data_IF_878630480570
#
_entry.id   IF_878630480570
#
_cell.length_a   1.000
_cell.length_b   1.000
_cell.length_c   1.000
_cell.angle_alpha   90.00
_cell.angle_beta   90.00
_cell.angle_gamma   90.00
#
_symmetry.space_group_name_H-M   'P 1'
#
loop_
_entity.id
_entity.type
_entity.pdbx_description
1 polymer ?
#
# COMPACT_ATOMS: atom_id res chain seq x y z
N UNK A 1 -16.32 -6.87 14.77
CA UNK A 1 -15.68 -7.04 13.06
C UNK A 1 -14.70 -6.46 12.33
N UNK A 2 -13.90 -7.09 11.68
CA UNK A 2 -13.12 -6.26 10.41
C UNK A 2 -13.34 -6.30 8.98
N UNK A 3 -12.87 -5.38 8.54
CA UNK A 3 -13.24 -5.24 6.75
C UNK A 3 -11.48 -4.65 6.61
N UNK A 4 -10.87 -5.15 5.80
CA UNK A 4 -9.42 -4.66 5.63
C UNK A 4 -9.90 -4.63 4.21
N UNK A 5 -9.10 -3.67 3.85
CA UNK A 5 -9.02 -2.81 2.41
C UNK A 5 -8.06 -2.18 2.43
N UNK A 6 -7.23 -3.05 1.34
CA UNK A 6 -6.16 -2.42 0.38
C UNK A 6 -6.14 -1.25 -0.28
N UNK A 7 -5.30 -0.45 -0.35
CA UNK A 7 -5.74 1.06 -1.15
C UNK A 7 -4.48 1.35 -1.56
N UNK A 8 -4.54 1.47 -3.20
CA UNK A 8 -3.32 1.64 -3.93
C UNK A 8 -3.35 2.52 -4.78
N UNK A 9 -2.61 2.78 -6.33
CA UNK A 9 -2.64 3.87 -7.22
C UNK A 9 -1.49 4.18 -7.51
N UNK A 10 -1.22 4.69 -8.71
CA UNK A 10 -0.05 5.22 -8.86
C UNK A 10 0.68 5.90 -8.25
N UNK A 11 1.78 6.32 -8.72
CA UNK A 11 3.10 6.87 -8.61
C UNK A 11 2.46 8.69 -8.17
N UNK A 12 2.60 9.46 -7.02
CA UNK A 12 1.73 10.51 -6.82
C UNK A 12 0.39 10.79 -7.02
N UNK A 13 -0.18 9.74 -7.55
CA UNK A 13 -1.55 9.49 -7.47
C UNK A 13 -2.34 10.60 -5.93
N UNK A 14 -1.85 10.25 -4.90
CA UNK A 14 -2.46 11.03 -3.55
C UNK A 14 -3.10 10.40 -2.84
N UNK A 15 -2.64 8.83 -2.68
CA UNK A 15 -2.69 7.67 -1.60
C UNK A 15 -2.74 8.73 -0.16
N UNK A 16 -1.86 9.01 -0.12
CA UNK A 16 -1.80 9.36 1.54
C UNK A 16 -2.64 10.61 1.98
N UNK A 17 -3.18 11.09 0.84
CA UNK A 17 -4.57 12.44 0.96
C UNK A 17 -5.53 11.64 1.61
N UNK A 18 -5.60 10.72 0.44
CA UNK A 18 -7.12 9.79 0.57
C UNK A 18 -6.74 8.77 1.54
N UNK A 19 -5.84 8.21 2.47
CA UNK A 19 -5.79 7.72 3.76
C UNK A 19 -5.87 8.71 4.80
N UNK A 20 -5.52 9.63 4.39
CA UNK A 20 -5.64 10.49 5.87
C UNK A 20 -6.93 11.18 5.77
N UNK A 21 -8.15 11.23 4.78
CA UNK A 21 -9.26 11.27 4.60
C UNK A 21 -10.48 10.03 5.67
N UNK A 22 -9.33 8.58 4.83
CA UNK A 22 -10.27 8.10 5.52
C UNK A 22 -10.00 7.94 7.47
N UNK A 23 -9.08 8.21 7.94
CA UNK A 23 -8.64 8.38 8.89
C UNK A 23 -9.60 9.64 9.84
N UNK A 24 -9.95 10.62 9.28
CA UNK A 24 -10.66 11.64 9.72
C UNK A 24 -12.12 10.81 9.87
N UNK A 25 -12.85 10.24 9.07
CA UNK A 25 -13.50 9.14 9.01
C UNK A 25 -13.97 8.50 9.80
N UNK A 26 -12.70 7.53 10.82
CA UNK A 26 -12.75 6.98 12.17
C UNK A 26 -12.34 5.21 11.65
N UNK A 27 -11.54 5.46 10.32
CA UNK A 27 -10.65 4.18 9.51
C UNK A 27 -9.33 4.23 10.23
N UNK A 28 -8.84 2.81 10.74
CA UNK A 28 -7.53 2.50 11.40
C UNK A 28 -6.33 2.65 9.87
N UNK A 29 -5.44 3.51 9.83
CA UNK A 29 -4.82 3.29 8.53
C UNK A 29 -3.29 2.75 8.74
N UNK A 30 -2.88 2.33 7.84
CA UNK A 30 -1.79 1.03 8.09
C UNK A 30 -0.98 1.55 6.59
N UNK A 31 0.23 2.13 6.77
CA UNK A 31 1.07 2.58 5.44
C UNK A 31 2.00 1.45 5.51
N UNK A 32 1.85 0.57 4.63
CA UNK A 32 2.87 -1.10 4.22
C UNK A 32 4.23 -0.18 4.03
N UNK A 33 4.27 0.63 2.99
CA UNK A 33 5.66 1.42 2.63
C UNK A 33 6.50 1.80 3.92
N UNK A 34 6.01 2.21 4.80
CA UNK A 34 6.67 2.66 6.19
C UNK A 34 6.97 1.26 6.89
N UNK A 35 5.81 0.46 6.87
CA UNK A 35 6.54 -0.75 7.46
C UNK A 35 8.03 -1.71 7.20
N UNK A 36 7.76 -1.57 5.95
CA UNK A 36 9.29 -1.50 4.67
C UNK A 36 10.20 -0.91 5.14
N UNK A 37 10.35 0.20 4.92
CA UNK A 37 11.10 1.69 5.96
C UNK A 37 11.56 1.24 7.23
N UNK A 38 11.02 0.87 8.55
CA UNK A 38 11.31 0.29 9.86
C UNK A 38 12.06 -1.14 9.48
N UNK A 39 11.46 -1.92 8.47
CA UNK A 39 12.16 -3.43 8.68
C UNK A 39 13.71 -3.73 8.21
N UNK A 40 13.51 -2.64 7.31
CA UNK A 40 15.15 -1.93 6.55
C UNK A 40 16.13 -1.29 7.14
N UNK A 41 15.71 -0.68 8.22
CA UNK A 41 17.21 0.07 9.41
C UNK A 41 17.69 -1.31 9.76
N UNK A 42 19.10 -0.88 10.21
CA UNK A 42 20.04 -1.80 11.11
C UNK A 42 19.13 -2.71 11.93
N UNK A 43 19.76 -3.99 12.00
CA UNK A 43 19.05 -4.70 13.07
C UNK A 43 17.81 -4.89 12.60
N UNK A 44 17.02 -4.21 12.08
CA UNK A 44 15.62 -5.14 11.86
C UNK A 44 15.27 -6.30 11.41
N UNK A 45 14.03 -6.80 11.41
CA UNK A 45 14.08 -8.17 10.46
C UNK A 45 14.19 -8.25 9.29
N UNK A 46 13.83 -7.38 8.61
CA UNK A 46 14.32 -7.10 7.10
C UNK A 46 15.37 -6.86 6.71
N UNK A 47 16.66 -5.80 7.22
CA UNK A 47 17.31 -6.04 7.43
C UNK A 47 18.09 -7.31 7.26
N UNK A 48 17.89 -7.90 8.13
CA UNK A 48 18.68 -8.97 8.43
C UNK A 48 18.33 -10.13 7.71
N UNK A 49 17.40 -10.30 7.08
CA UNK A 49 17.14 -11.42 6.27
C UNK A 49 17.65 -10.73 4.86
N UNK A 50 17.98 -9.53 4.34
CA UNK A 50 18.22 -9.24 3.22
C UNK A 50 19.88 -9.68 3.24
N UNK A 51 20.43 -8.96 4.28
CA UNK A 51 22.12 -9.29 4.25
C UNK A 51 22.35 -10.98 4.66
N UNK A 52 21.48 -11.66 4.99
CA UNK A 52 21.89 -13.23 5.13
C UNK A 52 21.63 -13.14 3.75
N UNK A 53 20.66 -13.29 3.15
CA UNK A 53 20.20 -13.94 1.29
C UNK A 53 21.36 -12.81 0.33
N UNK A 54 21.48 -11.79 0.57
CA UNK A 54 22.19 -11.32 -0.88
C UNK A 54 23.77 -11.22 -0.29
N UNK A 55 24.75 -11.09 0.99
CA UNK A 55 25.30 -10.62 1.74
C UNK A 55 25.85 -9.39 1.45
N UNK A 56 26.62 -8.64 2.18
CA UNK A 56 27.05 -7.42 2.65
C UNK A 56 26.93 -6.45 1.64
N UNK A 57 26.85 -6.64 0.32
CA UNK A 57 27.13 -5.57 -1.14
C UNK A 57 25.57 -4.77 -0.93
N UNK A 58 24.34 -5.63 -0.50
CA UNK A 58 23.24 -4.85 -0.53
C UNK A 58 23.52 -3.70 0.76
N UNK A 59 24.41 -3.80 1.16
CA UNK A 59 24.52 -2.41 2.25
C UNK A 59 24.90 -0.94 1.40
N UNK A 60 24.96 0.00 1.84
CA UNK A 60 25.61 1.06 2.18
C UNK A 60 26.98 0.89 2.68
N UNK A 61 27.81 1.69 3.03
CA UNK A 61 29.37 2.71 3.87
C UNK A 61 28.76 2.53 5.31
N UNK A 62 27.39 3.06 5.36
CA UNK A 62 26.44 3.26 6.98
C UNK A 62 26.12 2.24 7.32
N UNK A 63 25.92 0.88 6.79
CA UNK A 63 25.47 -0.38 7.23
C UNK A 63 23.42 -0.57 7.03
N UNK A 64 23.52 0.58 6.66
CA UNK A 64 21.94 0.32 5.98
C UNK A 64 21.59 -0.11 4.42
N UNK A 65 20.42 -0.58 4.30
CA UNK A 65 19.93 -1.33 3.10
C UNK A 65 19.70 -0.12 1.77
N UNK A 66 20.81 -0.25 1.04
CA UNK A 66 21.31 0.58 -0.43
C UNK A 66 19.78 -0.16 -1.46
N UNK A 67 18.68 0.69 -1.31
CA UNK A 67 17.78 0.37 -1.72
C UNK A 67 17.54 0.59 -3.30
N UNK A 68 18.71 1.26 -3.78
CA UNK A 68 19.13 1.21 -5.16
C UNK A 68 19.70 0.00 -6.00
N UNK A 69 20.79 -0.50 -5.03
CA UNK A 69 21.38 -1.79 -5.12
C UNK A 69 20.00 -2.85 -5.40
N UNK A 70 19.28 -3.34 -4.14
CA UNK A 70 18.55 -3.80 -3.34
C UNK A 70 17.31 -4.42 -4.90
N UNK A 71 17.13 -2.44 -5.31
CA UNK A 71 16.14 -2.64 -6.60
C UNK A 71 16.60 -3.10 -7.90
N UNK A 72 18.05 -3.04 -8.14
CA UNK A 72 18.61 -3.37 -9.16
C UNK A 72 18.56 -5.18 -9.02
N UNK A 73 18.69 -5.97 -8.08
CA UNK A 73 18.68 -7.29 -7.79
C UNK A 73 17.27 -7.44 -7.86
N UNK A 74 15.86 -6.81 -7.43
CA UNK A 74 14.74 -7.43 -7.84
C UNK A 74 14.31 -7.43 -8.78
N UNK A 75 14.66 -5.66 -9.90
CA UNK A 75 14.46 -5.68 -11.17
C UNK A 75 14.98 -6.30 -12.09
N UNK A 76 16.20 -7.18 -11.59
CA UNK A 76 16.99 -8.11 -12.73
C UNK A 76 16.16 -9.20 -13.42
N UNK A 77 15.38 -10.30 -12.94
CA UNK A 77 14.18 -10.62 -13.73
C UNK A 77 12.93 -10.94 -12.95
N UNK A 78 12.11 -11.66 -13.31
CA UNK A 78 10.91 -12.08 -12.83
C UNK A 78 11.00 -12.76 -11.10
N UNK A 79 11.75 -13.91 -11.40
CA UNK A 79 12.11 -14.81 -9.85
C UNK A 79 12.65 -13.59 -9.19
N UNK A 80 14.03 -12.96 -9.39
CA UNK A 80 14.49 -11.95 -8.39
C UNK A 80 13.02 -11.37 -7.59
N UNK A 81 12.77 -10.56 -8.47
CA UNK A 81 11.41 -9.91 -7.34
C UNK A 81 10.60 -10.56 -6.92
N UNK A 82 10.33 -11.91 -6.97
CA UNK A 82 9.35 -12.90 -6.09
C UNK A 82 10.41 -13.33 -5.24
N UNK A 83 11.29 -13.85 -5.53
CA UNK A 83 12.47 -13.98 -4.12
C UNK A 83 12.26 -13.01 -3.24
N UNK A 84 12.81 -11.57 -3.54
CA UNK A 84 12.43 -10.39 -2.69
C UNK A 84 11.02 -9.95 -1.73
N UNK A 85 9.88 -10.34 -2.69
CA UNK A 85 8.97 -10.40 -2.30
C UNK A 85 8.36 -11.09 -1.14
N UNK A 86 8.72 -13.31 -1.51
CA UNK A 86 8.81 -13.98 -0.20
C UNK A 86 9.71 -13.36 0.81
N UNK A 87 10.35 -13.07 1.16
CA UNK A 87 11.45 -12.97 2.28
C UNK A 87 10.70 -11.51 3.39
N UNK A 88 10.45 -10.63 2.38
CA UNK A 88 9.54 -9.67 3.30
C UNK A 88 8.06 -9.31 3.25
N UNK A 89 7.60 -9.85 2.53
CA UNK A 89 5.91 -10.02 2.44
C UNK A 89 5.70 -10.75 3.97
N UNK A 90 6.09 -11.50 4.28
CA UNK A 90 5.48 -12.34 5.73
C UNK A 90 5.90 -11.62 6.43
N UNK A 91 6.96 -10.79 6.84
CA UNK A 91 7.34 -9.47 7.43
C UNK A 91 6.49 -8.47 7.88
N UNK A 92 5.68 -8.22 6.17
CA UNK A 92 4.97 -6.53 6.62
C UNK A 92 3.72 -7.37 6.94
N UNK A 93 3.64 -8.64 6.64
CA UNK A 93 1.89 -8.91 6.92
C UNK A 93 1.76 -9.09 8.86
N UNK A 94 3.02 -9.70 9.51
CA UNK A 94 3.03 -9.89 10.91
C UNK A 94 2.51 -8.35 11.60
N UNK A 95 3.48 -7.52 10.32
CA UNK A 95 3.14 -6.29 11.46
C UNK A 95 2.09 -5.55 10.87
N UNK A 96 1.49 -5.44 9.98
CA UNK A 96 0.11 -5.01 9.95
C UNK A 96 -0.81 -6.35 10.78
N UNK A 97 -0.90 -7.35 10.48
CA UNK A 97 -1.71 -8.20 11.76
C UNK A 97 -1.18 -7.63 13.24
N UNK A 98 -0.11 -6.96 13.72
CA UNK A 98 0.43 -6.96 14.87
C UNK A 98 -0.50 -5.55 14.93
N UNK A 99 -0.32 -4.67 14.32
CA UNK A 99 -1.37 -2.95 14.05
C UNK A 99 -2.72 -3.59 14.51
N UNK A 100 -3.14 -4.58 13.44
CA UNK A 100 -4.65 -4.74 13.76
C UNK A 100 -5.27 -5.37 15.24
N UNK A 101 -4.32 -6.93 15.61
CA UNK A 101 -4.66 -6.57 16.89
C UNK A 101 -4.12 -5.46 18.50
N UNK A 102 -3.36 -5.43 18.34
CA UNK A 102 -2.98 -4.44 19.07
C UNK A 102 -4.78 -2.90 19.38
N UNK A 103 -5.54 -3.30 17.75
CA UNK A 103 -6.27 -1.75 17.93
C UNK A 103 -7.61 -2.81 18.25
N UNK A 104 -7.76 -4.00 17.93
CA UNK A 104 -8.70 -4.76 18.43
C UNK A 104 -8.78 -5.06 20.13
N UNK A 105 -7.50 -5.09 20.74
CA UNK A 105 -7.77 -5.58 22.24
C UNK A 105 -8.33 -4.30 22.56
N UNK A 106 -7.71 -2.98 21.94
CA UNK A 106 -8.04 -1.59 22.73
C UNK A 106 -9.32 -1.31 22.80
N UNK A 107 -10.11 -1.89 21.56
CA UNK A 107 -11.76 -1.71 21.08
C UNK A 107 -12.65 -2.88 20.94
N UNK A 108 -12.20 -3.99 21.78
CA UNK A 108 -12.70 -5.31 21.50
C UNK A 108 -14.50 -4.84 21.04
N UNK A 109 -15.24 -4.26 21.28
CA UNK A 109 -16.51 -4.29 20.73
C UNK A 109 -16.72 -3.57 19.64
N UNK A 110 -15.64 -2.70 19.10
CA UNK A 110 -15.70 -1.89 17.88
C UNK A 110 -15.48 -2.60 16.74
N UNK A 111 -16.82 -2.52 15.61
CA UNK A 111 -16.18 -2.61 14.33
C UNK A 111 -15.24 -1.35 13.44
N UNK A 112 -14.51 -2.20 12.82
CA UNK A 112 -13.04 -1.47 12.24
C UNK A 112 -13.31 -1.90 10.95
N UNK A 113 -12.70 -0.80 9.98
CA UNK A 113 -12.39 -0.73 8.50
C UNK A 113 -10.90 -0.40 8.64
N UNK A 114 -9.85 -1.51 8.25
CA UNK A 114 -8.73 -1.17 8.24
C UNK A 114 -8.49 -0.76 6.52
N UNK A 115 -7.77 0.80 6.70
CA UNK A 115 -7.07 0.91 5.22
C UNK A 115 -5.63 1.18 5.67
N UNK A 116 -5.20 -0.04 4.44
CA UNK A 116 -3.52 -0.90 4.11
C UNK A 116 -3.17 0.03 2.81
N UNK A 117 -2.66 1.25 3.46
CA UNK A 117 -1.93 1.79 2.02
C UNK A 117 -0.65 1.50 1.47
N UNK A 118 -0.41 0.78 0.04
CA UNK A 118 0.58 0.09 -0.17
C UNK A 118 0.62 0.72 -2.10
N UNK A 119 1.79 1.07 -2.36
CA UNK A 119 2.25 1.22 -3.54
C UNK A 119 2.21 0.53 -4.63
N UNK A 120 2.63 -0.67 -4.35
CA UNK A 120 2.93 -1.95 -5.07
C UNK A 120 1.69 -3.39 -4.87
N UNK A 121 1.20 -2.76 -4.25
CA UNK A 121 -0.40 -3.57 -3.42
C UNK A 121 -0.46 -4.82 -4.32
N UNK A 122 -0.90 -4.58 -5.82
CA UNK A 122 -1.42 -5.72 -7.38
C UNK A 122 -0.68 -6.18 -7.81
N UNK A 123 0.66 -5.53 -7.92
CA UNK A 123 1.97 -6.10 -8.77
C UNK A 123 2.81 -7.06 -7.68
N UNK A 124 2.52 -6.93 -6.70
CA UNK A 124 3.24 -7.68 -5.52
C UNK A 124 2.11 -9.29 -5.34
N UNK A 125 0.98 -9.01 -5.64
CA UNK A 125 -0.03 -10.23 -5.87
C UNK A 125 -0.77 -10.44 -4.25
N UNK A 126 -0.93 -9.11 -3.63
CA UNK A 126 -1.34 -8.51 -2.55
C UNK A 126 -2.94 -8.81 -2.52
N UNK A 127 -3.91 -8.87 -3.67
CA UNK A 127 -5.37 -8.46 -3.33
C UNK A 127 -5.83 -9.73 -2.90
N UNK A 128 -5.71 -10.96 -2.52
CA UNK A 128 -5.97 -11.97 -1.92
C UNK A 128 -6.27 -11.50 -0.40
N UNK A 129 -5.02 -10.92 -0.18
CA UNK A 129 -5.05 -10.43 1.43
C UNK A 129 -5.92 -9.23 2.12
N UNK A 130 -6.69 -8.66 1.23
CA UNK A 130 -8.13 -7.79 1.27
C UNK A 130 -9.29 -7.73 1.18
N UNK A 131 -9.99 -7.85 1.57
CA UNK A 131 -11.67 -7.70 1.39
C UNK A 131 -12.02 -7.27 0.11
N UNK A 132 -11.75 -5.70 0.43
CA UNK A 132 -11.84 -4.88 -0.73
C UNK A 132 -10.36 -3.79 -1.29
N UNK A 133 -10.11 -3.45 -2.13
CA UNK A 133 -9.07 -3.14 -2.83
C UNK A 133 -10.25 -1.52 -3.61
N UNK A 134 -9.18 -0.43 -3.04
CA UNK A 134 -9.58 0.84 -3.41
C UNK A 134 -8.24 1.31 -4.45
N UNK A 135 -9.04 1.55 -5.07
CA UNK A 135 -7.55 2.41 -5.92
C UNK A 135 -8.00 3.61 -6.00
N UNK A 136 -6.69 4.79 -5.70
CA UNK A 136 -6.78 6.28 -6.24
C UNK A 136 -6.01 6.34 -7.13
N UNK A 137 -7.25 6.99 -8.38
CA UNK A 137 -6.96 7.25 -10.04
C UNK A 137 -6.17 8.58 -10.18
N UNK A 138 -5.31 8.45 -10.76
CA UNK A 138 -5.10 10.11 -11.83
C UNK A 138 -4.19 9.77 -12.82
N UNK A 139 -4.53 10.88 -13.65
CA UNK A 139 -4.33 10.55 -15.13
C UNK A 139 -2.45 10.95 -15.39
N UNK A 140 -2.09 9.99 -16.12
CA UNK A 140 -0.64 9.97 -16.28
C UNK A 140 -0.19 11.15 -16.42
N UNK A 141 -0.31 12.33 -16.85
CA UNK A 141 0.33 13.67 -17.16
C UNK A 141 0.32 14.26 -15.77
N UNK A 142 -0.93 14.31 -14.93
CA UNK A 142 -1.04 14.99 -13.81
C UNK A 142 -0.23 13.82 -12.90
N UNK A 143 0.30 12.96 -12.79
CA UNK A 143 0.99 11.99 -11.96
C UNK A 143 2.68 12.53 -11.77
N UNK A 144 3.23 12.73 -13.10
CA UNK A 144 4.08 13.32 -13.58
C UNK A 144 4.57 14.56 -12.98
N UNK A 145 3.47 15.73 -13.40
CA UNK A 145 3.29 16.82 -12.84
C UNK A 145 3.57 16.92 -10.90
N UNK A 146 2.36 16.42 -10.62
CA UNK A 146 2.68 16.38 -9.05
C UNK A 146 3.92 15.40 -8.65
N UNK A 147 4.71 14.48 -9.30
CA UNK A 147 5.94 14.04 -9.18
C UNK A 147 7.22 15.11 -9.11
N UNK A 148 6.97 15.44 -9.95
CA UNK A 148 7.96 16.72 -10.17
C UNK A 148 8.23 17.55 -9.34
N UNK A 149 6.70 17.83 -8.25
CA UNK A 149 6.20 19.05 -7.52
C UNK A 149 7.04 18.89 -6.42
N UNK A 150 7.11 16.94 -6.49
CA UNK A 150 8.09 16.58 -4.94
C UNK A 150 9.46 16.19 -5.20
N UNK A 151 10.10 16.87 -6.29
CA UNK A 151 11.41 16.69 -6.73
C UNK A 151 11.72 15.23 -7.20
N UNK A 152 11.07 14.72 -7.82
CA UNK A 152 11.14 13.51 -8.90
C UNK A 152 10.95 13.93 -10.13
N UNK A 153 12.15 13.60 -10.48
CA UNK A 153 12.39 14.28 -12.12
C UNK A 153 11.20 13.34 -12.72
N UNK A 154 10.66 14.09 -14.25
CA UNK A 154 10.11 13.88 -15.09
C UNK A 154 10.46 12.04 -15.57
N UNK A 155 11.36 11.85 -16.39
CA UNK A 155 11.98 10.73 -16.67
C UNK A 155 12.04 9.44 -15.90
N UNK A 156 12.17 10.03 -14.11
CA UNK A 156 11.82 8.71 -13.22
C UNK A 156 10.89 8.54 -12.59
N UNK A 157 9.83 9.62 -12.81
CA UNK A 157 8.34 9.46 -13.03
C UNK A 157 8.30 8.26 -13.96
N UNK A 158 8.30 8.74 -14.78
CA UNK A 158 7.86 7.85 -15.97
C UNK A 158 8.57 6.28 -16.10
N UNK A 159 9.85 6.16 -15.84
CA UNK A 159 10.48 4.95 -15.26
C UNK A 159 9.53 4.12 -14.06
N UNK A 160 9.27 4.52 -12.83
CA UNK A 160 8.77 4.17 -11.91
C UNK A 160 6.80 3.72 -12.69
N UNK A 161 6.93 4.62 -13.68
CA UNK A 161 5.08 4.18 -13.92
C UNK A 161 5.42 2.80 -14.49
N UNK A 162 6.47 2.94 -15.52
CA UNK A 162 6.72 1.59 -16.24
C UNK A 162 6.49 0.32 -15.37
N UNK A 163 7.24 0.55 -14.56
CA UNK A 163 7.44 -0.52 -12.96
C UNK A 163 5.69 -0.59 -12.61
N UNK A 164 5.14 -0.26 -12.26
CA UNK A 164 3.64 -0.07 -11.90
C UNK A 164 2.98 -1.00 -13.14
N UNK A 165 1.61 -1.96 -12.39
CA UNK A 165 0.71 -2.43 -12.99
C UNK A 165 0.23 -0.83 -13.81
N UNK A 166 -0.16 -1.49 -15.38
CA UNK A 166 -0.93 -0.05 -16.05
C UNK A 166 -2.49 0.40 -15.52
N UNK A 167 -2.56 1.10 -16.13
CA UNK A 167 -3.28 2.25 -15.13
C UNK A 167 -4.85 1.65 -15.58
N UNK A 168 -4.97 1.13 -16.69
CA UNK A 168 -6.50 0.41 -17.06
C UNK A 168 -6.69 -0.87 -16.14
N UNK A 169 -5.37 -1.78 -16.10
CA UNK A 169 -5.37 -2.91 -15.30
C UNK A 169 -5.69 -2.76 -14.02
N UNK A 170 -5.70 -1.53 -13.48
CA UNK A 170 -5.03 -1.31 -12.06
C UNK A 170 -6.52 -1.20 -11.37
N UNK A 171 -6.92 0.18 -12.62
CA UNK A 171 -8.56 0.38 -12.35
C UNK A 171 -9.71 -0.96 -12.48
N UNK A 172 -9.64 -1.97 -13.07
CA UNK A 172 -10.53 -3.17 -13.29
C UNK A 172 -10.16 -3.96 -12.11
N UNK A 173 -9.31 -4.29 -11.34
CA UNK A 173 -8.51 -4.74 -10.26
C UNK A 173 -9.39 -4.52 -9.23
N UNK A 174 -9.97 -3.04 -8.86
CA UNK A 174 -10.49 -2.42 -8.32
C UNK A 174 -11.45 -2.57 -7.63
N UNK A 175 -12.16 -2.76 -6.24
CA UNK A 175 -13.44 -2.93 -5.90
C UNK A 175 -14.37 -1.48 -6.04
N UNK A 176 -13.45 -0.31 -5.97
CA UNK A 176 -14.04 1.03 -5.95
C UNK A 176 -12.72 1.70 -6.54
N UNK A 177 -13.11 2.37 -6.81
CA UNK A 177 -11.77 4.16 -7.26
C UNK A 177 -12.19 5.33 -7.17
N UNK A 178 -11.32 6.42 -6.84
CA UNK A 178 -11.66 7.04 -5.98
C UNK A 178 -11.13 7.96 -7.38
N UNK A 179 -11.85 8.88 -8.01
CA UNK A 179 -10.89 9.74 -8.89
C UNK A 179 -10.23 10.34 -8.49
N UNK A 180 -9.17 11.50 -8.31
CA UNK A 180 -8.57 11.83 -8.08
C UNK A 180 -7.70 13.32 -9.02
N UNK A 181 -8.58 13.15 -10.09
CA UNK A 181 -8.09 14.44 -11.01
C UNK A 181 -8.13 15.50 -11.08
N UNK A 182 -9.46 15.82 -9.81
CA UNK A 182 -10.07 16.93 -9.20
C UNK A 182 -9.40 17.59 -8.06
N UNK A 183 -9.60 18.78 -7.89
CA UNK A 183 -9.48 19.59 -6.42
C UNK A 183 -9.66 18.66 -5.27
N UNK A 184 -9.25 19.02 -4.01
CA UNK A 184 -8.77 18.55 -2.86
C UNK A 184 -10.13 18.59 -2.17
N UNK A 185 -11.37 19.01 -2.66
CA UNK A 185 -12.66 19.21 -2.38
C UNK A 185 -13.40 17.99 -2.99
N UNK A 186 -13.08 17.57 -3.91
CA UNK A 186 -13.48 16.51 -5.34
C UNK A 186 -13.33 15.51 -4.67
N UNK A 187 -12.12 15.18 -4.40
CA UNK A 187 -11.27 14.11 -3.48
C UNK A 187 -12.10 13.84 -2.13
N UNK A 188 -11.99 14.74 -1.22
CA UNK A 188 -13.03 14.10 -0.30
C UNK A 188 -14.26 13.97 -0.59
N UNK A 189 -14.76 14.42 -1.22
CA UNK A 189 -16.83 14.44 -1.51
C UNK A 189 -16.46 12.44 -2.31
N UNK A 190 -15.59 12.16 -3.19
CA UNK A 190 -15.12 10.70 -3.78
C UNK A 190 -15.00 9.80 -2.64
N UNK A 191 -13.84 10.28 -1.83
CA UNK A 191 -13.63 9.28 -0.62
C UNK A 191 -14.97 8.81 0.29
N UNK A 192 -15.44 9.77 0.28
CA UNK A 192 -16.56 9.97 1.62
C UNK A 192 -17.59 9.16 1.01
N UNK A 193 -17.56 9.07 -0.89
CA UNK A 193 -18.72 8.15 -1.28
C UNK A 193 -18.75 6.68 -1.25
N UNK A 194 -16.76 6.26 -1.13
CA UNK A 194 -16.55 5.09 -0.60
C UNK A 194 -16.18 4.62 0.36
N UNK A 195 -16.19 5.37 1.12
CA UNK A 195 -16.58 4.99 2.47
C UNK A 195 -17.63 4.83 2.64
N UNK A 196 -19.04 5.17 2.77
CA UNK A 196 -19.93 4.45 2.76
C UNK A 196 -20.34 3.55 2.08
N UNK A 197 -19.96 3.18 1.14
CA UNK A 197 -19.91 1.88 0.46
C UNK A 197 -19.08 0.86 1.12
N UNK A 198 -18.09 1.58 1.82
CA UNK A 198 -17.15 -0.08 2.52
C UNK A 198 -17.90 -0.14 4.01
N UNK A 199 -18.54 0.85 4.49
CA UNK A 199 -19.67 0.71 5.80
C UNK A 199 -20.77 -0.22 5.18
N UNK A 200 -21.30 -0.12 3.91
CA UNK A 200 -22.15 -1.46 3.75
C UNK A 200 -21.94 -2.73 3.48
N UNK A 201 -20.29 -2.91 3.05
CA UNK A 201 -19.77 -3.72 3.06
C UNK A 201 -19.31 -4.40 4.28
N UNK A 202 -19.07 -3.48 5.38
CA UNK A 202 -18.74 -4.24 6.94
C UNK A 202 -20.11 -4.63 7.64
N UNK A 203 -21.24 -4.34 7.16
CA UNK A 203 -22.42 -4.57 7.82
C UNK A 203 -22.65 -6.05 6.89
N UNK A 204 -22.92 -5.91 5.55
CA UNK A 204 -22.85 -7.26 4.46
C UNK A 204 -21.75 -8.57 5.51
N UNK A 205 -20.49 -7.90 5.34
CA UNK A 205 -19.47 -9.20 6.28
C UNK A 205 -20.01 -9.35 8.13
N UNK A 206 -20.68 -8.93 8.41
CA UNK A 206 -21.25 -8.99 10.07
C UNK A 206 -22.30 -10.11 9.63
N UNK A 207 -23.71 -10.01 8.85
CA UNK A 207 -24.65 -10.93 8.47
C UNK A 207 -24.15 -12.31 7.87
N UNK A 208 -23.07 -12.54 7.49
CA UNK A 208 -22.38 -13.58 6.31
C UNK A 208 -22.34 -14.11 7.93
N UNK A 209 -21.65 -13.66 8.63
CA UNK A 209 -20.64 -14.70 9.79
C UNK A 209 -21.52 -15.05 11.28
N UNK A 210 -22.53 -14.01 11.34
CA UNK A 210 -23.45 -14.17 11.96
C UNK A 210 -24.74 -15.39 11.92
N UNK A 211 -24.66 -15.88 10.14
CA UNK A 211 -25.74 -16.85 10.12
C UNK A 211 -24.73 -18.15 9.48
N UNK A 212 -23.51 -18.54 10.24
CA UNK A 212 -22.32 -19.33 9.71
C UNK A 212 -21.99 -20.04 11.15
#
# INVERSE_FOLDING_TARGET
MILKVGLTGGIASGKSTISRIFASLGCVTIDADAIVARLYRPGGAGHNVLVETYGREVLTQSGEIDRKKLADIAFANRDSAQKLNRLIHPLVIAEEQRVMAAEEARFPDRDRIFIVEATLLLESGGKERYDKIVVVDLDPETQETRAAMRGVSRPDARRRMKHQMPREERVQAAHYVIDNNGDRRAAEVETHGVYQKLREDLEAKKRVTMSS
#
